data_IF_710036736679
#
_entry.id   IF_710036736679
#
_cell.length_a   1.000
_cell.length_b   1.000
_cell.length_c   1.000
_cell.angle_alpha   90.00
_cell.angle_beta   90.00
_cell.angle_gamma   90.00
#
_symmetry.space_group_name_H-M   'P 1'
#
loop_
_entity.id
_entity.type
_entity.pdbx_description
1 polymer ?
#
# COMPACT_ATOMS: atom_id res chain seq x y z
N UNK A 1 -17.25 -0.72 6.99
CA UNK A 1 -15.73 0.26 6.77
C UNK A 1 -16.38 1.67 7.28
N UNK A 2 -15.54 2.80 8.18
CA UNK A 2 -15.69 3.88 7.82
C UNK A 2 -15.53 4.61 6.73
N UNK A 3 -16.52 5.56 6.35
CA UNK A 3 -16.54 7.02 5.31
C UNK A 3 -15.65 7.50 4.89
N UNK A 4 -14.94 8.11 5.97
CA UNK A 4 -14.01 9.11 5.72
C UNK A 4 -12.34 8.90 5.44
N UNK A 5 -11.97 7.49 5.87
CA UNK A 5 -10.84 7.35 5.95
C UNK A 5 -10.62 5.65 5.33
N UNK A 6 -11.76 4.78 5.19
CA UNK A 6 -11.98 3.66 4.88
C UNK A 6 -11.30 2.57 5.60
N UNK A 7 -11.32 3.12 6.97
CA UNK A 7 -10.49 1.85 8.09
C UNK A 7 -11.95 1.21 8.43
N UNK A 8 -11.75 -0.42 7.98
CA UNK A 8 -12.41 -1.32 9.06
C UNK A 8 -11.99 -1.94 10.10
N UNK A 9 -13.30 -1.50 11.16
CA UNK A 9 -13.15 -1.69 12.09
C UNK A 9 -14.44 -2.78 12.91
N UNK A 10 -14.45 -3.86 13.43
CA UNK A 10 -15.18 -4.65 14.54
C UNK A 10 -15.72 -3.75 15.69
N UNK A 11 -17.27 -3.47 15.47
CA UNK A 11 -17.81 -2.35 16.73
C UNK A 11 -18.01 -3.56 17.76
N UNK A 12 -16.92 -3.32 18.87
CA UNK A 12 -17.22 -4.27 19.62
C UNK A 12 -18.29 -4.28 21.06
N UNK A 13 -19.13 -3.68 20.68
CA UNK A 13 -20.57 -3.14 21.23
C UNK A 13 -21.20 -4.04 20.41
N UNK A 14 -21.66 -4.71 19.14
CA UNK A 14 -22.25 -5.13 18.37
C UNK A 14 -21.65 -6.69 17.92
N UNK A 15 -20.93 -6.91 18.77
CA UNK A 15 -20.11 -7.95 18.51
C UNK A 15 -20.85 -9.23 18.81
N UNK A 16 -20.87 -10.33 18.69
CA UNK A 16 -22.11 -11.56 19.23
C UNK A 16 -21.35 -12.86 19.21
N UNK A 17 -19.71 -12.67 18.77
CA UNK A 17 -18.62 -13.56 18.86
C UNK A 17 -19.37 -14.98 18.04
N UNK A 18 -19.97 -14.49 17.00
CA UNK A 18 -20.26 -15.62 15.70
C UNK A 18 -18.70 -16.20 15.19
N UNK A 19 -17.54 -15.71 15.17
CA UNK A 19 -16.62 -16.15 14.96
C UNK A 19 -16.90 -16.41 13.28
N UNK A 20 -17.66 -15.66 12.16
CA UNK A 20 -18.03 -16.04 11.15
C UNK A 20 -17.00 -15.05 10.44
N UNK A 21 -16.50 -13.91 10.87
CA UNK A 21 -15.36 -13.10 10.55
C UNK A 21 -14.46 -13.63 9.83
N UNK A 22 -13.81 -14.85 11.23
CA UNK A 22 -12.24 -14.89 11.50
C UNK A 22 -11.96 -16.25 9.88
N UNK A 23 -12.97 -16.82 9.95
CA UNK A 23 -13.13 -17.85 8.77
C UNK A 23 -13.36 -17.10 7.13
N UNK A 24 -14.23 -16.18 6.86
CA UNK A 24 -14.39 -15.38 6.17
C UNK A 24 -13.32 -14.82 5.29
N UNK A 25 -12.39 -13.91 6.58
CA UNK A 25 -11.46 -12.76 5.97
C UNK A 25 -9.80 -14.05 5.35
N UNK A 26 -9.90 -13.82 4.11
CA UNK A 26 -8.84 -15.31 3.35
C UNK A 26 -7.69 -14.38 3.61
N UNK A 27 -7.01 -13.25 4.64
CA UNK A 27 -5.64 -13.61 5.18
C UNK A 27 -5.83 -13.56 6.74
N UNK A 28 -7.00 -13.97 6.68
CA UNK A 28 -7.00 -14.45 8.95
C UNK A 28 -6.49 -12.83 9.41
N UNK A 29 -6.75 -12.29 9.22
CA UNK A 29 -6.80 -10.85 9.71
C UNK A 29 -7.56 -10.86 11.11
N UNK A 30 -8.56 -11.44 11.07
CA UNK A 30 -9.67 -11.15 12.28
C UNK A 30 -9.31 -12.35 13.15
N UNK A 31 -9.04 -11.57 14.55
CA UNK A 31 -8.44 -12.57 15.55
C UNK A 31 -9.74 -12.81 16.88
N UNK A 32 -9.65 -14.36 16.95
CA UNK A 32 -10.97 -14.20 18.25
C UNK A 32 -10.27 -14.20 19.65
N UNK A 33 -10.82 -13.20 20.28
CA UNK A 33 -10.00 -12.74 21.68
C UNK A 33 -10.95 -14.33 22.80
N UNK A 34 -9.85 -15.18 22.84
CA UNK A 34 -10.73 -16.13 23.84
C UNK A 34 -10.83 -15.98 25.37
N UNK A 35 -10.78 -14.80 25.61
CA UNK A 35 -10.75 -13.74 26.72
C UNK A 35 -12.34 -12.72 27.31
N UNK A 36 -12.42 -12.19 25.95
CA UNK A 36 -13.10 -11.43 25.75
C UNK A 36 -14.95 -12.06 25.42
N UNK A 37 -14.33 -13.09 24.79
CA UNK A 37 -15.45 -13.60 23.86
C UNK A 37 -15.79 -12.96 22.58
N UNK A 38 -14.93 -11.75 21.98
CA UNK A 38 -15.27 -11.24 20.98
C UNK A 38 -14.15 -11.43 19.80
N UNK A 39 -14.27 -11.10 18.58
CA UNK A 39 -13.50 -10.36 17.55
C UNK A 39 -12.69 -9.10 17.54
N UNK A 40 -11.48 -9.64 17.07
CA UNK A 40 -10.72 -8.02 17.24
C UNK A 40 -9.69 -8.28 15.64
N UNK A 41 -9.15 -7.22 14.93
CA UNK A 41 -8.78 -7.14 14.17
C UNK A 41 -7.80 -5.57 14.22
N UNK A 42 -6.68 -5.77 12.89
CA UNK A 42 -5.90 -4.25 13.32
C UNK A 42 -6.78 -3.07 12.60
N UNK A 43 -6.48 -2.02 13.61
CA UNK A 43 -7.48 -1.09 13.52
C UNK A 43 -6.86 0.26 12.80
N UNK A 44 -5.82 -0.48 12.25
CA UNK A 44 -5.24 1.08 11.81
C UNK A 44 -4.65 1.93 11.93
N UNK A 45 -4.46 1.82 13.67
CA UNK A 45 -4.20 2.59 14.39
C UNK A 45 -4.99 4.10 14.36
N UNK A 46 -6.12 4.47 14.27
CA UNK A 46 -7.21 4.93 13.64
C UNK A 46 -6.86 6.60 14.95
N UNK A 47 -6.86 5.94 16.15
CA UNK A 47 -6.38 7.07 17.01
C UNK A 47 -5.60 8.26 16.99
N UNK A 48 -4.62 7.68 16.27
CA UNK A 48 -3.20 8.52 15.92
C UNK A 48 -3.34 9.23 14.18
N UNK A 49 -3.92 8.30 12.74
CA UNK A 49 -4.15 8.75 12.04
C UNK A 49 -5.06 9.93 12.27
N UNK A 50 -6.33 10.19 13.47
CA UNK A 50 -7.15 11.14 13.66
C UNK A 50 -6.51 12.30 13.99
N UNK A 51 -5.34 11.80 14.59
CA UNK A 51 -4.31 13.52 14.20
C UNK A 51 -3.08 13.94 13.59
N UNK A 52 -3.29 13.11 12.31
CA UNK A 52 -1.93 13.09 11.30
C UNK A 52 -0.31 12.55 11.56
N UNK A 53 -0.87 11.01 12.48
CA UNK A 53 0.16 10.31 12.83
C UNK A 53 0.46 9.17 12.41
N UNK A 54 1.73 8.97 11.86
CA UNK A 54 1.63 7.71 11.32
C UNK A 54 1.27 6.63 12.17
N UNK A 55 0.69 5.27 11.71
CA UNK A 55 0.45 3.96 12.53
C UNK A 55 1.54 3.49 12.85
N UNK A 56 1.37 3.50 14.24
CA UNK A 56 2.74 2.43 15.48
C UNK A 56 3.98 1.92 14.35
N UNK A 57 2.68 0.79 13.65
CA UNK A 57 3.78 -0.34 12.89
C UNK A 57 4.46 0.12 11.65
N UNK A 58 4.11 1.53 11.33
CA UNK A 58 4.60 1.89 10.34
C UNK A 58 6.02 2.96 10.19
N UNK A 59 5.24 3.70 11.55
CA UNK A 59 6.27 4.92 12.54
C UNK A 59 7.47 3.95 13.17
N UNK A 60 7.25 2.89 13.83
CA UNK A 60 8.08 1.96 14.13
C UNK A 60 9.28 1.44 13.15
N UNK A 61 8.67 1.58 12.07
CA UNK A 61 9.63 0.57 10.89
C UNK A 61 11.35 0.75 10.30
N UNK A 62 11.86 -0.08 11.09
CA UNK A 62 13.15 0.05 10.95
C UNK A 62 14.13 0.04 9.48
N UNK A 63 13.38 -0.20 8.81
CA UNK A 63 13.68 -1.06 7.38
C UNK A 63 13.74 0.11 6.34
N UNK A 64 12.32 1.49 7.15
CA UNK A 64 11.74 2.64 6.57
C UNK A 64 11.12 2.14 5.08
N UNK A 65 10.78 1.09 5.01
CA UNK A 65 10.12 0.15 3.75
C UNK A 65 8.39 0.85 3.83
N UNK A 66 8.02 1.30 4.50
CA UNK A 66 6.55 1.27 4.83
C UNK A 66 5.90 2.96 4.12
N UNK A 67 5.09 3.37 3.45
CA UNK A 67 4.74 4.44 3.35
C UNK A 67 3.26 4.69 3.23
N UNK A 68 2.26 5.94 3.46
CA UNK A 68 1.25 5.79 3.84
C UNK A 68 0.89 7.07 2.99
N UNK A 69 -0.64 7.03 2.24
CA UNK A 69 -0.93 8.02 1.65
C UNK A 69 -2.39 7.60 0.89
N UNK A 70 -2.98 8.80 0.59
CA UNK A 70 -4.40 8.67 0.31
C UNK A 70 -4.69 8.01 -0.88
N UNK A 71 -5.51 7.36 -1.33
CA UNK A 71 -6.11 7.10 -2.62
C UNK A 71 -7.59 7.36 -2.69
N UNK A 72 -7.63 8.17 -3.76
CA UNK A 72 -9.38 7.70 -3.98
C UNK A 72 -9.97 7.36 -4.72
N UNK A 73 -10.71 6.21 -5.01
CA UNK A 73 -11.64 5.38 -5.35
C UNK A 73 -12.84 5.79 -5.96
N UNK A 74 -13.32 4.83 -6.92
CA UNK A 74 -14.87 4.93 -7.30
C UNK A 74 -15.69 4.03 -6.54
N UNK A 75 -16.46 4.23 -5.50
CA UNK A 75 -16.76 3.40 -4.76
C UNK A 75 -18.22 2.78 -5.38
N UNK A 76 -18.75 3.01 -6.25
CA UNK A 76 -19.69 2.12 -7.45
C UNK A 76 -19.07 0.76 -8.28
N UNK A 77 -18.00 1.18 -8.47
CA UNK A 77 -17.45 0.07 -9.12
C UNK A 77 -16.85 -0.87 -8.43
N UNK A 78 -16.71 -1.01 -6.76
CA UNK A 78 -16.76 -2.16 -6.21
C UNK A 78 -16.91 -3.37 -6.45
N UNK A 79 -18.19 -3.39 -6.31
CA UNK A 79 -18.86 -4.60 -7.59
C UNK A 79 -18.36 -5.57 -8.56
N UNK A 80 -18.67 -4.06 -9.26
CA UNK A 80 -18.32 -4.37 -11.06
C UNK A 80 -16.64 -5.03 -10.82
N UNK A 81 -15.97 -4.73 -9.95
CA UNK A 81 -14.65 -4.92 -10.21
C UNK A 81 -13.98 -6.09 -9.73
N UNK A 82 -14.67 -6.63 -8.38
CA UNK A 82 -14.72 -7.87 -7.45
C UNK A 82 -15.70 -8.73 -8.12
N UNK A 83 -16.27 -9.18 -9.28
CA UNK A 83 -17.03 -9.44 -9.96
C UNK A 83 -16.15 -10.19 -11.36
N UNK A 84 -14.91 -9.38 -11.82
CA UNK A 84 -14.56 -9.66 -12.64
C UNK A 84 -13.70 -10.76 -12.89
N UNK A 85 -13.17 -11.12 -14.53
CA UNK A 85 -12.52 -11.99 -14.20
C UNK A 85 -11.06 -12.03 -13.89
N UNK A 86 -10.78 -13.36 -13.24
CA UNK A 86 -9.19 -13.14 -13.25
C UNK A 86 -8.25 -12.77 -13.66
N UNK A 87 -7.88 -12.80 -15.36
CA UNK A 87 -7.28 -11.98 -16.09
C UNK A 87 -7.51 -10.65 -16.05
N UNK A 88 -8.77 -10.07 -15.97
CA UNK A 88 -8.83 -8.59 -15.95
C UNK A 88 -8.54 -7.84 -14.01
N UNK A 89 -8.39 -8.53 -13.51
CA UNK A 89 -8.81 -8.23 -11.76
C UNK A 89 -7.73 -7.32 -11.61
N UNK A 90 -6.57 -7.12 -11.99
CA UNK A 90 -5.48 -6.94 -11.29
C UNK A 90 -6.11 -5.06 -11.73
N UNK A 91 -6.31 -5.55 -13.20
CA UNK A 91 -6.07 -4.42 -14.02
C UNK A 91 -7.64 -3.35 -13.56
N UNK A 92 -8.59 -3.84 -13.42
CA UNK A 92 -9.37 -3.18 -12.90
C UNK A 92 -9.72 -2.88 -11.17
N UNK A 93 -8.83 -3.54 -10.15
CA UNK A 93 -8.51 -2.78 -9.07
C UNK A 93 -7.84 -2.18 -9.31
N UNK A 94 -6.70 -2.09 -10.21
CA UNK A 94 -6.02 -0.70 -10.10
C UNK A 94 -6.68 1.10 -10.47
N UNK A 95 -8.14 0.50 -11.75
CA UNK A 95 -8.23 1.04 -12.26
C UNK A 95 -9.45 1.83 -11.62
N UNK A 96 -9.79 1.19 -10.61
CA UNK A 96 -10.82 1.68 -9.20
C UNK A 96 -10.41 2.94 -8.71
N UNK A 97 -9.13 3.32 -8.70
CA UNK A 97 -8.43 4.41 -7.93
C UNK A 97 -8.26 5.64 -9.00
N UNK A 98 -8.56 6.56 -8.78
CA UNK A 98 -9.27 7.70 -9.81
C UNK A 98 -7.91 8.97 -9.60
N UNK A 99 -7.50 9.74 -10.76
CA UNK A 99 -6.51 10.84 -10.67
C UNK A 99 -6.59 11.83 -10.18
N UNK A 100 -5.85 12.31 -8.73
CA UNK A 100 -6.22 13.08 -7.68
C UNK A 100 -6.08 14.11 -8.34
N UNK A 101 -5.37 14.42 -9.66
CA UNK A 101 -4.81 15.48 -10.19
C UNK A 101 -5.49 16.11 -11.28
N UNK A 102 -6.99 14.76 -11.63
CA UNK A 102 -7.63 15.30 -12.64
C UNK A 102 -8.47 16.31 -12.01
N UNK A 103 -9.04 17.71 -12.72
CA UNK A 103 -9.97 18.16 -12.54
C UNK A 103 -11.62 17.67 -12.20
N UNK A 104 -11.74 17.00 -12.84
CA UNK A 104 -13.11 16.12 -13.15
C UNK A 104 -13.43 15.27 -11.62
N UNK A 105 -12.03 14.84 -11.02
CA UNK A 105 -11.88 13.93 -10.08
C UNK A 105 -12.04 15.05 -8.95
N UNK A 106 -11.32 16.16 -8.79
CA UNK A 106 -11.79 16.51 -7.91
C UNK A 106 -12.85 17.28 -7.69
N UNK A 107 -13.46 17.67 -8.75
CA UNK A 107 -14.83 18.48 -8.51
C UNK A 107 -16.03 17.58 -7.96
N UNK A 108 -15.94 15.80 -8.37
CA UNK A 108 -16.35 14.71 -8.31
C UNK A 108 -16.32 14.49 -6.15
N UNK A 109 -14.99 15.05 -6.09
CA UNK A 109 -14.44 14.48 -4.94
C UNK A 109 -15.02 15.35 -3.94
N UNK A 110 -15.11 16.59 -4.13
CA UNK A 110 -15.62 18.03 -3.17
C UNK A 110 -17.49 17.38 -3.43
N UNK A 111 -18.47 17.46 -4.48
CA UNK A 111 -19.48 16.64 -4.14
C UNK A 111 -19.53 15.80 -3.37
N UNK A 112 -18.76 14.41 -3.60
CA UNK A 112 -18.83 13.94 -2.35
C UNK A 112 -18.55 14.19 -0.96
N UNK A 113 -18.13 15.11 -0.65
CA UNK A 113 -17.96 15.39 0.82
C UNK A 113 -16.50 14.84 1.30
N UNK A 114 -15.28 15.21 0.38
CA UNK A 114 -13.89 14.66 0.57
C UNK A 114 -13.19 16.49 0.61
N UNK A 115 -12.78 16.44 1.76
CA UNK A 115 -12.14 17.80 1.93
C UNK A 115 -10.88 18.11 0.96
N UNK A 116 -10.62 19.21 0.70
CA UNK A 116 -9.88 20.12 0.22
C UNK A 116 -8.34 19.38 0.70
N UNK A 117 -8.22 19.20 2.12
CA UNK A 117 -6.86 18.69 2.22
C UNK A 117 -6.75 17.57 2.06
N UNK A 118 -7.57 16.64 2.22
CA UNK A 118 -7.61 14.98 1.45
C UNK A 118 -7.54 14.64 0.57
N UNK A 119 -8.04 15.70 -0.66
CA UNK A 119 -7.40 15.53 -1.87
C UNK A 119 -6.17 16.63 -2.06
N UNK A 120 -5.87 17.27 -1.67
CA UNK A 120 -4.20 17.79 -1.42
C UNK A 120 -3.39 16.39 -1.11
N UNK A 121 -3.70 16.27 -0.07
CA UNK A 121 -2.37 14.93 1.04
C UNK A 121 -2.95 13.59 -0.50
N UNK A 122 -3.74 13.62 -1.18
CA UNK A 122 -3.88 12.27 -2.33
C UNK A 122 -3.35 12.84 -3.86
N UNK A 123 -3.32 14.05 -3.70
CA UNK A 123 -2.00 14.45 -4.75
C UNK A 123 -0.71 14.74 -4.61
N UNK A 124 -0.10 14.02 -3.23
CA UNK A 124 0.93 14.46 -2.86
C UNK A 124 1.00 12.86 -2.10
N UNK A 125 0.37 11.84 -2.67
CA UNK A 125 0.04 10.56 -1.95
C UNK A 125 1.37 10.04 -2.80
N UNK A 126 2.62 9.38 -1.54
CA UNK A 126 3.11 8.19 -1.69
C UNK A 126 2.72 7.03 -2.63
N UNK A 127 1.69 7.03 -1.91
CA UNK A 127 1.31 5.63 -2.11
C UNK A 127 0.64 5.58 -3.91
N UNK A 128 -0.08 6.55 -4.34
CA UNK A 128 -0.17 7.04 -5.37
C UNK A 128 0.61 6.39 -6.43
N UNK A 129 1.91 7.09 -6.25
CA UNK A 129 2.70 7.03 -7.11
C UNK A 129 3.50 5.35 -6.90
N UNK A 130 3.72 5.31 -6.08
CA UNK A 130 4.22 3.71 -6.20
C UNK A 130 3.09 2.53 -6.60
N UNK A 131 1.85 2.85 -6.73
CA UNK A 131 0.98 1.64 -7.53
C UNK A 131 0.32 2.39 -8.78
N UNK A 132 0.31 3.95 -9.19
CA UNK A 132 -0.40 4.74 -10.45
C UNK A 132 0.78 5.19 -11.30
N UNK A 133 1.12 5.91 -10.75
CA UNK A 133 2.44 6.69 -11.53
C UNK A 133 3.53 5.52 -11.66
N UNK A 134 4.22 4.78 -11.27
CA UNK A 134 5.34 3.65 -11.14
C UNK A 134 4.86 2.77 -11.28
N UNK A 135 3.49 2.29 -11.37
CA UNK A 135 3.34 0.98 -11.36
C UNK A 135 4.33 -0.30 -11.19
N UNK A 136 5.12 -0.30 -9.41
CA UNK A 136 5.76 -0.78 -9.16
C UNK A 136 5.63 -1.55 -7.88
N UNK A 137 4.73 -1.14 -6.99
CA UNK A 137 3.54 -1.68 -6.13
C UNK A 137 2.34 -2.69 -6.77
N UNK A 138 2.13 -4.27 -6.09
CA UNK A 138 1.20 -5.03 -6.25
C UNK A 138 0.00 -4.93 -5.49
N UNK A 139 -1.17 -5.23 -5.40
CA UNK A 139 -1.94 -5.67 -4.33
C UNK A 139 -1.70 -7.19 -3.76
N UNK A 140 -1.88 -7.35 -2.92
CA UNK A 140 -1.17 -8.94 -2.21
C UNK A 140 -2.85 -10.09 -2.55
N UNK A 141 -2.70 -10.82 -3.02
CA UNK A 141 -3.83 -11.67 -3.64
C UNK A 141 -4.68 -10.99 -4.17
N UNK A 142 -5.08 -10.91 -4.99
CA UNK A 142 -6.05 -9.51 -5.63
C UNK A 142 -7.46 -11.17 -6.01
N UNK A 143 -6.84 -12.05 -6.13
CA UNK A 143 -8.13 -13.23 -6.40
C UNK A 143 -8.77 -13.10 -5.40
N UNK A 144 -8.37 -13.03 -4.29
CA UNK A 144 -9.56 -13.34 -3.15
C UNK A 144 -10.36 -12.25 -3.13
N UNK A 145 -10.31 -11.28 -4.61
CA UNK A 145 -11.81 -10.39 -4.57
C UNK A 145 -12.13 -9.27 -3.46
N UNK A 146 -11.16 -9.18 -2.32
CA UNK A 146 -11.31 -8.31 -1.14
C UNK A 146 -11.18 -6.89 -1.92
N UNK A 147 -10.28 -6.48 -2.57
CA UNK A 147 -9.97 -5.23 -3.04
C UNK A 147 -9.06 -4.78 -1.90
N UNK A 148 -8.08 -5.43 -2.08
CA UNK A 148 -6.97 -5.31 -0.88
C UNK A 148 -6.09 -4.54 -0.81
N UNK A 149 -6.33 -2.52 -0.08
CA UNK A 149 -5.94 -1.32 -0.10
C UNK A 149 -4.17 -1.68 0.33
N UNK A 150 -3.66 -2.49 0.49
CA UNK A 150 -2.26 -2.38 0.89
C UNK A 150 -1.31 -3.30 -0.24
N UNK A 151 -0.52 -2.54 -0.97
CA UNK A 151 0.70 -3.09 -1.74
C UNK A 151 2.01 -2.95 -1.68
N UNK A 152 2.47 -3.97 -2.25
CA UNK A 152 3.84 -4.48 -1.88
C UNK A 152 4.97 -4.29 -3.49
N UNK A 153 5.90 -3.92 -2.85
CA UNK A 153 7.08 -3.92 -4.42
C UNK A 153 7.59 -4.97 -3.98
N UNK A 154 7.76 -5.78 -5.01
CA UNK A 154 8.27 -7.32 -4.75
C UNK A 154 9.60 -7.09 -5.26
N UNK A 155 10.45 -7.96 -3.96
CA UNK A 155 11.99 -7.84 -3.64
C UNK A 155 12.68 -8.00 -4.52
N UNK A 156 14.31 -7.92 -5.03
CA UNK A 156 15.00 -8.09 -5.33
C UNK A 156 15.90 -8.75 -4.99
N UNK A 157 16.01 -9.98 -5.30
CA UNK A 157 16.74 -11.14 -4.40
C UNK A 157 18.24 -11.45 -5.13
N UNK A 158 19.40 -11.46 -4.75
CA UNK A 158 20.70 -12.19 -5.24
C UNK A 158 20.12 -13.17 -6.29
N UNK A 159 21.12 -13.36 -7.80
CA UNK A 159 20.74 -14.71 -8.56
C UNK A 159 21.48 -15.64 -7.84
N UNK A 160 20.98 -16.57 -8.42
CA UNK A 160 21.55 -18.32 -8.09
C UNK A 160 23.26 -18.09 -8.58
N UNK A 161 23.97 -18.82 -7.91
CA UNK A 161 25.32 -19.22 -8.98
C UNK A 161 25.07 -20.73 -8.45
N UNK A 162 25.67 -21.39 -9.75
CA UNK A 162 25.76 -22.71 -10.05
C UNK A 162 27.04 -23.41 -9.66
N UNK A 163 27.17 -24.68 -8.66
CA UNK A 163 28.30 -25.27 -8.75
C UNK A 163 28.46 -25.87 -9.60
N UNK A 164 29.60 -25.88 -10.57
CA UNK A 164 29.48 -26.76 -10.91
C UNK A 164 29.89 -28.16 -10.80
N UNK A 165 30.14 -29.13 -12.10
CA UNK A 165 30.46 -30.48 -11.58
C UNK A 165 31.95 -30.53 -10.71
N UNK A 166 32.89 -29.90 -11.08
CA UNK A 166 34.09 -29.68 -10.24
C UNK A 166 33.94 -29.49 -8.99
N UNK A 167 33.10 -28.69 -8.48
CA UNK A 167 32.78 -28.18 -7.04
C UNK A 167 33.23 -26.53 -7.13
N UNK A 168 33.49 -26.09 -8.14
CA UNK A 168 34.06 -24.70 -8.77
C UNK A 168 32.52 -23.93 -8.26
N UNK A 169 32.56 -22.89 -7.55
CA UNK A 169 31.33 -21.62 -7.55
C UNK A 169 31.16 -20.62 -8.25
N UNK A 170 30.34 -20.75 -9.36
CA UNK A 170 30.30 -19.82 -10.81
C UNK A 170 29.45 -18.69 -10.37
N UNK A 171 29.49 -17.77 -10.62
CA UNK A 171 28.77 -16.74 -11.27
C UNK A 171 27.99 -16.48 -12.25
N UNK A 172 26.43 -17.22 -12.52
CA UNK A 172 26.50 -17.46 -14.21
C UNK A 172 26.41 -15.93 -14.67
N UNK A 173 26.53 -14.96 -14.45
CA UNK A 173 27.06 -13.44 -14.57
C UNK A 173 28.08 -12.68 -14.95
N UNK A 174 28.68 -12.31 -15.97
CA UNK A 174 29.73 -11.60 -16.24
C UNK A 174 29.38 -10.32 -16.07
N UNK A 175 28.00 -9.96 -15.79
CA UNK A 175 27.90 -8.38 -15.45
C UNK A 175 27.29 -8.64 -14.07
N UNK A 176 27.78 -7.45 -13.14
CA UNK A 176 27.79 -7.12 -11.72
C UNK A 176 26.09 -7.52 -11.07
N UNK A 177 25.36 -7.19 -11.82
CA UNK A 177 23.55 -7.85 -11.55
C UNK A 177 23.48 -8.97 -12.70
N UNK A 178 23.11 -9.64 -11.74
CA UNK A 178 22.44 -11.15 -12.71
C UNK A 178 21.03 -10.56 -13.66
N UNK A 179 21.29 -11.74 -14.28
CA UNK A 179 19.81 -11.24 -15.05
C UNK A 179 18.32 -11.66 -13.88
N UNK A 180 17.33 -10.98 -14.45
CA UNK A 180 16.21 -11.60 -13.63
C UNK A 180 15.57 -12.51 -13.41
N UNK A 181 15.63 -13.34 -14.61
CA UNK A 181 15.60 -14.50 -15.02
C UNK A 181 16.33 -15.88 -13.58
N UNK A 182 17.48 -15.34 -12.91
CA UNK A 182 18.32 -16.25 -12.81
C UNK A 182 18.04 -15.73 -10.96
N UNK A 183 17.11 -15.17 -10.52
CA UNK A 183 17.37 -14.66 -9.21
C UNK A 183 16.73 -15.80 -8.48
N UNK A 184 17.13 -16.63 -7.14
CA UNK A 184 17.07 -17.06 -6.26
C UNK A 184 15.26 -17.39 -5.65
N UNK A 185 14.67 -16.50 -5.74
CA UNK A 185 13.29 -16.80 -5.52
C UNK A 185 12.55 -16.61 -7.04
N UNK A 186 11.68 -17.59 -7.28
CA UNK A 186 11.09 -17.85 -8.46
C UNK A 186 10.16 -17.06 -8.75
N UNK A 187 10.04 -16.37 -10.10
CA UNK A 187 9.13 -15.66 -10.45
C UNK A 187 7.91 -15.99 -10.38
N UNK A 188 7.54 -17.03 -10.51
CA UNK A 188 6.28 -17.68 -10.55
C UNK A 188 5.99 -17.89 -8.72
N UNK A 189 6.85 -17.51 -7.91
CA UNK A 189 5.72 -17.50 -6.70
C UNK A 189 5.27 -16.45 -6.29
N UNK A 190 6.11 -14.91 -6.49
CA UNK A 190 5.77 -13.82 -6.99
C UNK A 190 4.78 -13.44 -7.37
N UNK A 191 4.31 -14.03 -8.80
CA UNK A 191 3.17 -14.11 -9.66
C UNK A 191 1.78 -14.85 -8.67
N UNK A 192 2.49 -15.88 -8.11
CA UNK A 192 1.37 -16.26 -7.33
C UNK A 192 0.83 -15.33 -6.26
N UNK A 193 1.51 -14.63 -5.13
CA UNK A 193 0.76 -13.58 -4.39
C UNK A 193 0.70 -12.40 -4.90
N UNK A 194 1.15 -11.89 -5.88
CA UNK A 194 0.74 -10.16 -6.15
C UNK A 194 0.37 -10.69 -8.02
N UNK A 195 0.51 -11.32 -8.30
CA UNK A 195 -0.68 -11.07 -9.57
C UNK A 195 -1.44 -11.99 -10.02
N UNK A 196 -1.98 -13.09 -9.40
CA UNK A 196 -2.36 -14.64 -9.27
C UNK A 196 -1.98 -15.06 -10.42
N UNK A 197 -0.39 -15.35 -10.42
CA UNK A 197 0.38 -16.36 -11.33
C UNK A 197 0.74 -15.87 -12.97
N UNK A 198 0.54 -14.28 -12.85
CA UNK A 198 0.90 -13.64 -14.09
C UNK A 198 1.94 -13.19 -13.66
N UNK A 199 3.24 -13.92 -14.26
CA UNK A 199 4.81 -13.62 -14.31
C UNK A 199 5.11 -12.46 -15.03
N UNK A 200 4.52 -11.49 -16.33
CA UNK A 200 4.96 -10.58 -17.18
C UNK A 200 5.19 -9.78 -15.99
N UNK A 201 3.65 -9.34 -15.28
CA UNK A 201 3.75 -8.42 -14.78
C UNK A 201 4.76 -8.23 -13.33
N UNK A 202 5.47 -8.72 -12.94
CA UNK A 202 6.34 -8.82 -12.01
C UNK A 202 7.45 -8.73 -12.66
N UNK A 203 7.80 -9.43 -13.51
CA UNK A 203 9.23 -9.39 -14.43
C UNK A 203 9.25 -7.23 -15.51
N UNK A 204 7.53 -7.07 -15.60
CA UNK A 204 7.64 -5.14 -15.69
C UNK A 204 8.28 -4.56 -14.43
N UNK A 205 8.04 -5.18 -13.16
CA UNK A 205 8.10 -4.29 -11.64
C UNK A 205 9.48 -4.75 -11.92
N UNK A 206 10.22 -5.71 -12.23
CA UNK A 206 11.69 -5.85 -11.70
C UNK A 206 12.26 -5.19 -12.90
N UNK A 207 12.11 -5.01 -14.42
CA UNK A 207 12.54 -4.22 -15.32
C UNK A 207 12.99 -3.13 -15.13
N UNK A 208 11.46 -2.00 -14.25
CA UNK A 208 11.60 -1.11 -13.75
C UNK A 208 12.85 -0.79 -12.45
N UNK A 209 12.44 -1.52 -11.68
CA UNK A 209 13.73 -1.61 -10.34
C UNK A 209 15.05 -1.76 -10.37
N UNK A 210 15.29 -2.63 -11.81
CA UNK A 210 16.83 -2.72 -12.31
C UNK A 210 17.02 -1.57 -12.65
N UNK A 211 16.18 -0.98 -13.90
CA UNK A 211 16.65 -0.19 -15.03
C UNK A 211 16.63 1.63 -13.76
N UNK A 212 15.90 1.27 -12.69
CA UNK A 212 16.43 2.52 -11.32
C UNK A 212 17.89 2.53 -11.17
N UNK A 213 18.06 1.16 -10.44
CA UNK A 213 19.52 1.01 -10.24
C UNK A 213 20.79 0.98 -10.98
N UNK A 214 20.29 0.66 -12.35
CA UNK A 214 21.63 0.84 -13.64
C UNK A 214 21.72 2.45 -13.97
N UNK A 215 20.60 3.28 -13.90
CA UNK A 215 20.38 4.57 -14.30
C UNK A 215 21.15 5.31 -13.06
N UNK A 216 20.90 4.99 -11.70
CA UNK A 216 22.21 4.99 -10.19
C UNK A 216 23.22 5.30 -10.77
N UNK A 217 23.37 3.84 -10.69
CA UNK A 217 24.60 3.49 -11.10
C UNK A 217 25.89 4.43 -12.32
N UNK A 218 25.08 4.53 -13.40
CA UNK A 218 25.31 5.76 -14.05
C UNK A 218 25.65 6.82 -13.78
N UNK A 219 24.78 7.39 -13.08
CA UNK A 219 24.88 8.79 -12.36
C UNK A 219 25.99 8.61 -11.54
N UNK A 220 26.50 7.43 -11.00
CA UNK A 220 27.46 7.82 -9.64
C UNK A 220 29.11 7.16 -9.94
N UNK A 221 28.69 6.40 -10.82
CA UNK A 221 30.25 5.60 -11.05
C UNK A 221 30.27 6.10 -12.46
N UNK A 222 29.81 6.24 -13.70
CA UNK A 222 29.87 6.23 -14.43
C UNK A 222 30.56 5.53 -15.55
N UNK A 223 30.50 3.86 -14.97
CA UNK A 223 31.05 2.68 -15.80
C UNK A 223 30.38 1.77 -16.99
N UNK A 224 28.53 2.21 -17.19
CA UNK A 224 28.06 1.76 -18.01
C UNK A 224 28.14 2.29 -19.27
N UNK A 225 28.26 1.60 -20.41
CA UNK A 225 27.92 2.15 -22.01
C UNK A 225 26.33 3.20 -22.12
N UNK A 226 26.16 4.05 -22.44
CA UNK A 226 25.45 5.11 -22.81
C UNK A 226 24.22 3.96 -22.85
N UNK A 227 24.38 4.08 -24.45
CA UNK A 227 23.41 2.94 -24.96
C UNK A 227 22.89 2.03 -24.61
N UNK A 228 23.33 1.20 -23.65
CA UNK A 228 22.87 -0.04 -22.88
C UNK A 228 22.23 0.82 -21.62
N UNK A 229 22.39 1.20 -21.38
CA UNK A 229 21.53 2.24 -20.33
C UNK A 229 20.27 2.83 -20.90
N UNK A 230 20.28 3.67 -22.12
CA UNK A 230 19.26 4.17 -22.78
C UNK A 230 18.35 2.96 -23.32
N UNK A 231 18.96 2.12 -23.43
CA UNK A 231 18.29 0.55 -23.87
C UNK A 231 17.54 0.40 -22.86
N UNK A 232 17.94 -0.26 -21.57
CA UNK A 232 17.30 -0.40 -20.12
C UNK A 232 15.99 0.50 -19.84
N UNK A 233 16.39 1.64 -19.79
CA UNK A 233 15.03 2.60 -19.64
C UNK A 233 13.63 2.43 -20.61
N UNK A 234 14.39 2.18 -21.97
CA UNK A 234 13.24 2.49 -23.17
C UNK A 234 12.03 1.22 -22.95
N UNK A 235 13.22 -0.11 -22.35
CA UNK A 235 12.60 -1.56 -22.33
C UNK A 235 11.56 -1.35 -20.79
N UNK A 236 11.85 -0.74 -19.57
CA UNK A 236 11.32 -0.59 -18.60
C UNK A 236 10.46 0.39 -18.90
N UNK A 237 10.26 0.98 -20.12
CA UNK A 237 9.62 2.57 -20.09
C UNK A 237 9.33 3.44 -19.13
N UNK A 238 10.53 3.86 -18.69
CA UNK A 238 11.23 4.53 -17.59
C UNK A 238 11.43 5.75 -18.15
N UNK A 239 11.39 6.90 -16.99
CA UNK A 239 12.22 8.72 -17.76
C UNK A 239 13.45 8.95 -17.21
N UNK A 240 14.31 9.00 -17.16
CA UNK A 240 15.23 9.49 -16.36
C UNK A 240 14.57 10.30 -14.79
N UNK A 241 14.17 11.20 -14.83
CA UNK A 241 12.63 12.20 -14.33
C UNK A 241 12.09 11.00 -12.64
N UNK A 242 11.57 9.96 -13.71
CA UNK A 242 10.76 8.76 -12.40
C UNK A 242 12.05 7.99 -12.14
N UNK A 243 12.60 8.00 -12.65
CA UNK A 243 13.66 6.65 -11.77
C UNK A 243 14.43 7.49 -10.95
N UNK A 244 14.68 8.37 -11.03
CA UNK A 244 15.84 9.43 -9.73
C UNK A 244 14.53 9.84 -8.82
N UNK A 245 12.79 9.85 -8.83
CA UNK A 245 11.80 10.12 -8.29
C UNK A 245 11.97 9.01 -7.72
N UNK A 246 11.89 8.00 -8.32
CA UNK A 246 11.89 6.71 -7.38
C UNK A 246 13.20 6.11 -6.27
N UNK A 247 13.79 6.46 -6.64
CA UNK A 247 15.51 6.55 -5.85
C UNK A 247 15.19 7.32 -4.43
N UNK A 248 14.96 8.70 -4.75
CA UNK A 248 14.61 9.21 -3.59
C UNK A 248 13.39 8.93 -2.76
N UNK A 249 12.84 8.33 -3.15
CA UNK A 249 11.12 7.97 -2.55
C UNK A 249 11.75 6.34 -1.51
N UNK A 250 12.30 5.62 -2.50
CA UNK A 250 13.27 4.08 -1.99
C UNK A 250 14.38 4.13 -1.21
N UNK A 251 15.24 5.20 -1.06
CA UNK A 251 16.37 4.95 -0.96
C UNK A 251 16.75 6.41 0.36
N UNK A 252 16.14 7.70 0.00
CA UNK A 252 16.38 8.62 0.77
C UNK A 252 15.00 9.27 1.09
N UNK A 253 13.91 8.81 1.53
CA UNK A 253 12.31 9.72 1.92
C UNK A 253 12.79 9.98 3.11
N UNK A 254 12.39 11.54 3.51
CA UNK A 254 11.78 11.45 4.91
C UNK A 254 11.10 11.04 5.24
N UNK A 255 10.51 11.26 6.65
CA UNK A 255 9.38 11.05 7.66
C UNK A 255 8.01 11.66 6.69
N UNK A 256 8.34 12.75 6.34
CA UNK A 256 6.98 13.85 5.75
C UNK A 256 6.72 13.35 4.31
N UNK A 257 7.88 12.68 3.22
CA UNK A 257 7.36 11.94 2.40
C UNK A 257 7.21 10.59 2.22
N UNK A 258 7.31 10.15 3.60
CA UNK A 258 6.53 7.99 3.76
C UNK A 258 5.22 8.65 3.76
N UNK A 259 5.15 9.16 5.32
CA UNK A 259 3.28 9.68 5.37
C UNK A 259 2.89 11.04 5.13
N UNK A 260 2.10 10.79 4.61
CA UNK A 260 1.18 12.07 4.01
C UNK A 260 -0.33 11.51 4.48
N UNK A 261 -0.58 11.80 5.77
CA UNK A 261 -1.88 11.78 6.31
C UNK A 261 -2.43 13.34 6.21
N UNK A 262 -3.72 13.29 5.80
CA UNK A 262 -4.69 14.43 6.24
C UNK A 262 -5.13 14.62 7.29
N UNK A 263 -5.32 15.89 7.98
CA UNK A 263 -6.36 15.71 9.03
C UNK A 263 -8.10 15.05 8.96
N UNK A 264 -8.26 14.41 9.79
CA UNK A 264 -9.62 13.70 9.85
C UNK A 264 -10.92 14.55 10.00
N UNK A 265 -10.44 15.78 10.12
CA UNK A 265 -11.89 16.57 9.92
C UNK A 265 -12.71 15.80 11.14
N UNK A 266 -12.63 15.47 12.17
CA UNK A 266 -13.26 14.96 13.04
C UNK A 266 -14.41 16.22 13.72
N UNK A 267 -14.54 16.90 14.00
CA UNK A 267 -15.14 18.36 14.56
C UNK A 267 -16.26 18.51 13.88
N UNK A 268 -16.23 17.80 12.22
CA UNK A 268 -17.73 18.01 11.64
C UNK A 268 -18.66 16.59 12.04
N UNK A 269 -17.79 15.52 12.40
CA UNK A 269 -18.23 14.30 12.63
C UNK A 269 -19.21 14.53 14.70
N UNK A 270 -18.39 15.44 15.29
CA UNK A 270 -19.06 16.09 16.46
C UNK A 270 -19.93 17.04 16.13
N UNK A 271 -19.99 17.96 15.50
CA UNK A 271 -21.03 19.18 15.48
C UNK A 271 -22.03 18.70 15.24
N UNK A 272 -22.45 17.39 14.39
CA UNK A 272 -23.33 16.76 14.43
C UNK A 272 -24.43 16.37 15.97
N UNK A 273 -23.51 16.18 16.64
CA UNK A 273 -24.40 15.27 17.88
C UNK A 273 -24.44 16.38 19.16
N UNK A 274 -22.79 17.55 19.34
CA UNK A 274 -22.84 18.33 20.67
C UNK A 274 -21.61 19.15 19.54
N UNK A 275 -21.44 20.45 20.75
CA UNK A 275 -20.86 21.57 20.74
C UNK A 275 -19.43 20.80 20.63
N UNK A 276 -18.48 20.47 19.87
CA UNK A 276 -16.92 20.91 19.52
C UNK A 276 -15.84 21.31 20.45
N UNK A 277 -16.53 22.36 21.52
CA UNK A 277 -15.44 22.77 22.56
C UNK A 277 -16.11 22.40 23.34
N UNK A 278 -17.38 21.99 23.91
CA UNK A 278 -17.62 20.96 24.77
C UNK A 278 -17.02 19.73 25.21
N UNK A 279 -17.24 19.18 23.59
CA UNK A 279 -16.54 17.73 23.36
C UNK A 279 -15.32 18.22 24.06
N UNK A 280 -14.45 18.74 23.34
CA UNK A 280 -13.22 19.01 23.60
C UNK A 280 -12.13 19.37 25.21
N UNK A 281 -13.23 20.05 25.82
CA UNK A 281 -13.09 19.91 26.98
C UNK A 281 -13.07 19.11 28.28
N UNK A 282 -14.74 17.89 27.90
CA UNK A 282 -14.70 17.01 28.23
C UNK A 282 -14.22 15.53 28.46
N UNK A 283 -13.66 15.44 26.64
CA UNK A 283 -12.87 14.48 26.13
C UNK A 283 -12.12 13.79 27.68
N UNK A 284 -12.39 12.54 28.00
CA UNK A 284 -11.41 11.49 29.17
C UNK A 284 -12.06 11.68 30.45
N UNK A 285 -13.05 12.29 30.49
CA UNK A 285 -13.49 12.67 31.92
C UNK A 285 -15.35 11.90 31.96
N UNK A 286 -15.70 11.37 33.13
CA UNK A 286 -16.82 10.39 32.80
C UNK A 286 -16.42 9.11 32.64
N UNK A 287 -17.79 8.14 33.17
CA UNK A 287 -17.68 6.92 33.64
C UNK A 287 -17.76 5.95 32.55
N UNK A 288 -16.70 5.14 32.01
CA UNK A 288 -17.31 3.98 30.37
C UNK A 288 -18.22 2.97 30.84
N UNK A 289 -18.70 2.81 31.91
CA UNK A 289 -19.72 1.60 32.39
C UNK A 289 -20.45 2.80 33.50
N UNK A 290 -21.54 2.89 33.41
CA UNK A 290 -22.29 3.62 34.53
C UNK A 290 -22.30 2.80 35.82
N UNK A 291 -22.40 3.26 36.64
CA UNK A 291 -22.05 2.32 38.05
C UNK A 291 -23.44 1.62 38.36
N UNK A 292 -23.07 0.59 38.42
CA UNK A 292 -24.59 -0.14 38.73
C UNK A 292 -24.19 -0.63 40.25
N UNK A 293 -25.54 -0.07 40.63
CA UNK A 293 -25.54 -0.91 41.88
C UNK A 293 -25.75 -2.50 42.49
N UNK A 294 -24.68 -2.89 42.72
CA UNK A 294 -24.94 -4.18 43.00
C UNK A 294 -24.32 -5.52 42.36
N UNK A 295 -24.02 -6.62 42.49
CA UNK A 295 -23.49 -7.21 41.86
C UNK A 295 -24.46 -8.52 41.63
#
# INVERSE_FOLDING_TARGET
>A
KRGEDGVVLINQERCRAWRMCVTACPYKKSYYNWHTGKSEKCILCYPRLESGQAPACMHSCVGRIRYLGVMLYDADKIEQVASSNDKDLIKNHLDIYVDPNNPLVIEAARNSGVHDSTIKAAQDSPVWKFVKEWGIALPLHPEFRTLPNLFYVPPMLPGMAQVDGDGTYNTVSDELFSPIDNNRMPMKYLASLFTNGDTDKVREVYDKLMAVKQHRRNITVGDLPKDKVEELMKTAKMSATAANAIFRLTSLATFEERFVIPPAHREESIEMLEATADHKGEAGFGFKEKPARGL
#
